data_IF_317341249388
#
_entry.id   IF_317341249388
#
_cell.length_a   1.000
_cell.length_b   1.000
_cell.length_c   1.000
_cell.angle_alpha   90.00
_cell.angle_beta   90.00
_cell.angle_gamma   90.00
#
_symmetry.space_group_name_H-M   'P 1'
#
loop_
_entity.id
_entity.type
_entity.pdbx_description
1 polymer ?
#
# COMPACT_ATOMS: atom_id res chain seq x y z
N UNK A 1 7.63 -0.47 13.20
CA UNK A 1 7.43 0.44 12.31
C UNK A 1 5.75 0.93 12.07
N UNK A 2 5.28 1.82 12.71
CA UNK A 2 4.00 2.88 12.39
C UNK A 2 4.78 4.05 11.46
N UNK A 3 3.88 3.95 10.43
CA UNK A 3 3.97 5.00 9.49
C UNK A 3 3.33 4.81 8.56
N UNK A 4 2.61 5.91 7.72
CA UNK A 4 1.30 6.11 6.53
C UNK A 4 1.45 5.14 5.54
N UNK A 5 3.12 4.18 5.11
CA UNK A 5 3.39 3.37 4.38
C UNK A 5 3.24 1.92 4.42
N UNK A 6 3.34 2.12 6.12
CA UNK A 6 3.15 0.66 6.58
C UNK A 6 2.01 -0.69 6.33
N UNK A 7 1.12 -0.17 6.04
CA UNK A 7 0.21 -1.31 5.48
C UNK A 7 0.36 -1.62 4.05
N UNK A 8 1.24 -0.43 3.05
CA UNK A 8 1.46 -0.34 1.69
C UNK A 8 2.59 -1.56 2.08
N UNK A 9 3.33 -0.75 2.40
CA UNK A 9 4.57 -2.10 2.79
C UNK A 9 3.91 -3.25 3.12
N UNK A 10 3.68 -3.92 4.14
CA UNK A 10 3.32 -4.88 4.21
C UNK A 10 2.30 -5.74 3.27
N UNK A 11 1.51 -5.26 2.53
CA UNK A 11 0.87 -5.63 1.04
C UNK A 11 2.29 -6.11 0.36
N UNK A 12 3.04 -5.40 0.10
CA UNK A 12 3.50 -5.90 -1.15
C UNK A 12 5.04 -6.61 -0.84
N UNK A 13 5.27 -7.14 0.82
CA UNK A 13 6.49 -8.23 1.28
C UNK A 13 5.51 -9.23 1.99
N UNK A 14 4.49 -9.07 2.55
CA UNK A 14 3.65 -9.77 3.43
C UNK A 14 2.32 -10.02 3.23
N UNK A 15 2.20 -10.19 1.95
CA UNK A 15 0.70 -10.65 1.72
C UNK A 15 0.20 -11.14 2.45
N UNK A 16 0.13 -12.10 2.91
CA UNK A 16 -0.70 -13.19 3.78
C UNK A 16 -1.22 -12.55 5.26
N UNK A 17 -0.91 -11.66 5.55
CA UNK A 17 -0.48 -10.57 6.97
C UNK A 17 -1.92 -9.00 6.83
N UNK A 18 -2.04 -9.34 5.77
CA UNK A 18 -3.53 -7.82 5.46
C UNK A 18 -4.67 -8.85 5.49
N UNK A 19 -5.57 -7.93 6.07
CA UNK A 19 -6.49 -8.42 6.88
C UNK A 19 -7.76 -7.31 5.58
N UNK A 20 -8.60 -8.09 5.11
CA UNK A 20 -10.08 -7.27 4.58
C UNK A 20 -10.43 -6.18 5.04
N UNK A 21 -10.25 -6.27 6.70
CA UNK A 21 -10.56 -4.60 7.16
C UNK A 21 -9.11 -3.51 6.71
N UNK A 22 -7.84 -4.09 6.45
CA UNK A 22 -6.61 -3.04 6.60
C UNK A 22 -6.52 -2.63 4.90
N UNK A 23 -7.12 -3.84 3.55
CA UNK A 23 -7.37 -3.26 2.56
C UNK A 23 -8.38 -1.86 2.53
N UNK A 24 -9.70 -2.08 3.21
CA UNK A 24 -10.90 -1.29 3.35
C UNK A 24 -10.47 0.11 3.73
N UNK A 25 -9.70 0.05 5.10
CA UNK A 25 -9.43 1.63 5.40
C UNK A 25 -8.03 2.10 4.73
N UNK A 26 -6.95 1.25 4.22
CA UNK A 26 -6.13 1.84 3.52
C UNK A 26 -6.19 2.91 2.38
N UNK A 27 -6.45 3.77 2.12
CA UNK A 27 -6.69 5.07 0.96
C UNK A 27 -5.55 4.94 0.11
N UNK A 28 -5.71 4.90 -1.44
CA UNK A 28 -4.86 4.76 -1.72
C UNK A 28 -4.53 6.17 -2.63
N UNK A 29 -5.07 7.09 -2.90
CA UNK A 29 -4.45 8.58 -3.35
C UNK A 29 -3.51 9.07 -2.41
N UNK A 30 -3.98 9.08 -0.68
CA UNK A 30 -3.46 9.54 -0.07
C UNK A 30 -1.74 8.72 0.30
N UNK A 31 -2.01 7.18 0.02
CA UNK A 31 -1.05 6.35 -0.35
C UNK A 31 0.07 6.59 -1.31
N UNK A 32 -0.61 6.74 -2.37
CA UNK A 32 0.36 7.56 -3.33
C UNK A 32 1.33 8.40 -3.61
N UNK A 33 0.01 9.79 -3.14
CA UNK A 33 0.86 10.71 -3.15
C UNK A 33 1.89 10.97 -1.73
N UNK A 34 1.76 10.04 -0.91
CA UNK A 34 2.94 10.15 -0.35
C UNK A 34 4.21 9.40 -0.37
N UNK A 35 4.08 8.47 -1.52
CA UNK A 35 5.34 8.24 -2.88
C UNK A 35 5.87 9.04 -3.43
N UNK A 36 4.93 9.81 -4.21
CA UNK A 36 5.32 11.23 -5.18
C UNK A 36 5.89 11.87 -4.30
N UNK A 37 5.91 12.29 -3.10
CA UNK A 37 5.94 13.32 -2.87
C UNK A 37 6.18 13.52 -1.30
N UNK A 38 7.45 12.50 -1.12
CA UNK A 38 7.71 11.56 0.30
C UNK A 38 8.51 12.80 1.27
N UNK A 39 8.17 13.00 2.53
CA UNK A 39 8.66 13.63 3.69
C UNK A 39 9.69 13.79 3.70
N UNK A 40 10.63 12.65 3.28
CA UNK A 40 12.41 12.02 3.78
C UNK A 40 12.48 11.69 2.01
N UNK A 41 13.89 11.67 1.98
CA UNK A 41 13.87 10.78 0.49
C UNK A 41 13.69 9.30 0.68
N UNK A 42 12.84 8.80 -0.18
CA UNK A 42 12.70 7.64 -0.46
C UNK A 42 13.57 7.05 -1.68
N UNK A 43 14.50 5.79 -0.99
CA UNK A 43 15.31 5.25 -1.94
C UNK A 43 14.38 4.50 -3.55
N UNK A 44 14.28 5.04 -4.77
CA UNK A 44 14.05 4.43 -5.84
C UNK A 44 13.31 3.09 -5.54
N UNK A 45 14.13 2.13 -5.17
CA UNK A 45 14.38 0.43 -5.07
C UNK A 45 12.94 0.48 -4.18
N UNK A 46 12.75 1.41 -3.05
CA UNK A 46 11.47 1.33 -1.83
C UNK A 46 10.03 1.52 -2.52
N UNK A 47 10.76 2.97 -3.09
CA UNK A 47 9.20 3.60 -3.95
C UNK A 47 8.75 2.44 -5.12
N UNK A 48 9.24 1.42 -5.74
CA UNK A 48 9.12 0.72 -6.34
C UNK A 48 8.21 -0.48 -5.30
N UNK A 49 8.90 -1.16 -4.33
CA UNK A 49 7.87 -2.29 -3.74
C UNK A 49 6.67 -1.23 -3.03
N UNK A 50 6.94 0.45 -2.39
CA UNK A 50 5.72 0.45 -2.69
C UNK A 50 4.24 0.90 -3.02
N UNK A 51 4.92 0.85 -4.55
CA UNK A 51 4.03 0.94 -5.70
C UNK A 51 3.09 -0.37 -5.87
N UNK A 52 4.11 -1.80 -5.84
CA UNK A 52 3.87 -3.26 -6.29
C UNK A 52 2.90 -3.67 -4.48
N UNK A 53 2.91 -2.85 -3.56
CA UNK A 53 1.86 -2.81 -2.30
C UNK A 53 0.78 -2.04 -2.91
N UNK A 54 0.49 -0.86 -3.45
CA UNK A 54 -0.61 -0.21 -3.80
C UNK A 54 -0.94 -0.71 -4.20
N UNK A 55 -1.05 -1.27 -5.74
CA UNK A 55 -1.48 -1.97 -6.25
C UNK A 55 -2.15 -3.35 -6.09
N UNK A 56 -1.20 -4.37 -5.46
CA UNK A 56 -2.09 -5.20 -4.65
C UNK A 56 -3.35 -4.83 -3.60
N UNK A 57 -3.23 -3.56 -3.03
CA UNK A 57 -4.48 -3.13 -2.12
C UNK A 57 -5.57 -3.37 -3.30
N UNK A 58 -5.36 -2.47 -4.59
CA UNK A 58 -6.15 -2.11 -5.35
C UNK A 58 -6.92 -2.97 -6.03
N UNK A 59 -6.48 -4.39 -6.40
CA UNK A 59 -6.62 -5.37 -6.57
C UNK A 59 -7.47 -5.95 -6.10
N UNK A 60 -7.38 -6.16 -4.73
CA UNK A 60 -8.07 -6.80 -3.89
C UNK A 60 -9.44 -5.87 -3.26
N UNK A 61 -9.07 -4.52 -3.22
CA UNK A 61 -10.31 -3.86 -3.62
C UNK A 61 -11.45 -4.39 -4.56
N UNK A 62 -10.86 -4.29 -5.72
CA UNK A 62 -11.45 -4.94 -6.71
C UNK A 62 -11.93 -5.63 -6.80
N UNK A 63 -11.84 -7.34 -6.35
CA UNK A 63 -12.23 -8.11 -6.11
C UNK A 63 -13.31 -8.61 -4.79
N UNK A 64 -13.11 -7.60 -3.80
CA UNK A 64 -14.00 -8.08 -2.94
C UNK A 64 -15.37 -6.84 -3.32
N UNK A 65 -15.10 -6.36 -4.46
CA UNK A 65 -16.15 -5.56 -5.06
C UNK A 65 -17.02 -6.52 -5.96
N UNK A 66 -16.36 -7.31 -6.70
CA UNK A 66 -16.79 -8.19 -7.43
C UNK A 66 -17.80 -9.35 -7.28
N UNK A 67 -16.87 -9.89 -5.86
CA UNK A 67 -17.45 -10.78 -4.74
C UNK A 67 -19.14 -11.07 -4.28
#
# INVERSE_FOLDING_TARGET
KKGPLARIWLAAHWDKKITKAHVFETNIETSVDGIIKPKVKLALRTSGHLLLGVVRIYSRKAKYLLA
#
